data_IF_063551704151
#
_entry.id   IF_063551704151
#
_cell.length_a   1.000
_cell.length_b   1.000
_cell.length_c   1.000
_cell.angle_alpha   90.00
_cell.angle_beta   90.00
_cell.angle_gamma   90.00
#
_symmetry.space_group_name_H-M   'P 1'
#
loop_
_entity.id
_entity.type
_entity.pdbx_description
1 polymer ?
#
# COMPACT_ATOMS: atom_id res chain seq x y z
N UNK A 1 -22.98 10.94 -23.79
CA UNK A 1 -23.71 9.40 -24.51
C UNK A 1 -22.26 8.44 -24.02
N UNK A 2 -22.30 8.03 -22.67
CA UNK A 2 -21.36 7.21 -22.06
C UNK A 2 -21.46 5.79 -22.42
N UNK A 3 -20.51 5.25 -22.34
CA UNK A 3 -20.28 3.53 -22.57
C UNK A 3 -19.52 2.88 -21.67
N UNK A 4 -19.67 1.56 -21.35
CA UNK A 4 -19.61 1.04 -20.21
C UNK A 4 -19.21 -0.64 -20.77
N UNK A 5 -18.49 -1.08 -19.97
CA UNK A 5 -18.26 -2.78 -20.77
C UNK A 5 -17.84 -2.79 -19.79
N UNK A 6 -18.34 -4.19 -19.30
CA UNK A 6 -18.58 -4.61 -18.11
C UNK A 6 -17.66 -6.18 -18.11
N UNK A 7 -17.20 -6.56 -17.66
CA UNK A 7 -16.61 -8.05 -17.92
C UNK A 7 -16.60 -8.94 -17.05
N UNK A 8 -16.99 -9.98 -16.52
CA UNK A 8 -16.93 -10.73 -15.23
C UNK A 8 -17.21 -12.52 -15.87
N UNK A 9 -16.55 -12.95 -14.83
CA UNK A 9 -16.20 -14.27 -15.55
C UNK A 9 -17.98 -15.28 -14.85
N UNK A 10 -18.19 -15.99 -15.79
CA UNK A 10 -19.05 -17.18 -15.97
C UNK A 10 -19.33 -17.72 -14.86
N UNK A 11 -19.87 -17.73 -13.41
CA UNK A 11 -19.71 -17.74 -12.56
C UNK A 11 -21.98 -18.49 -11.77
N UNK A 12 -22.21 -18.13 -12.85
CA UNK A 12 -23.32 -18.55 -12.92
C UNK A 12 -24.46 -17.51 -12.41
N UNK A 13 -24.14 -16.15 -13.20
CA UNK A 13 -24.76 -15.13 -12.88
C UNK A 13 -26.16 -14.66 -13.80
N UNK A 14 -26.73 -14.97 -12.95
CA UNK A 14 -28.66 -14.80 -13.37
C UNK A 14 -28.60 -13.21 -14.20
N UNK A 15 -29.88 -13.46 -15.01
CA UNK A 15 -30.77 -12.34 -15.86
C UNK A 15 -30.76 -11.27 -14.81
N UNK A 16 -31.47 -11.16 -13.76
CA UNK A 16 -31.86 -10.57 -12.81
C UNK A 16 -30.50 -9.62 -12.32
N UNK A 17 -29.25 -10.10 -11.80
CA UNK A 17 -28.12 -9.59 -11.72
C UNK A 17 -27.81 -8.81 -12.84
N UNK A 18 -27.52 -9.20 -13.72
CA UNK A 18 -27.47 -8.21 -14.71
C UNK A 18 -28.21 -7.28 -15.22
N UNK A 19 -29.47 -7.16 -15.09
CA UNK A 19 -30.49 -6.09 -15.08
C UNK A 19 -30.35 -5.28 -13.33
N UNK A 20 -29.77 -5.44 -12.66
CA UNK A 20 -29.54 -4.73 -11.75
C UNK A 20 -27.81 -4.14 -11.57
N UNK A 21 -27.00 -4.75 -12.65
CA UNK A 21 -25.63 -4.53 -12.80
C UNK A 21 -25.52 -3.08 -13.88
N UNK A 22 -26.96 -3.23 -14.47
CA UNK A 22 -26.90 -2.07 -15.75
C UNK A 22 -27.37 -0.51 -15.25
N UNK A 23 -29.07 -1.23 -14.34
CA UNK A 23 -28.99 -0.21 -13.51
C UNK A 23 -28.19 0.43 -12.75
N UNK A 24 -27.78 -0.21 -11.90
CA UNK A 24 -26.42 0.76 -10.63
C UNK A 24 -25.26 1.62 -11.66
N UNK A 25 -24.95 0.79 -13.21
CA UNK A 25 -23.66 1.40 -13.49
C UNK A 25 -24.54 2.39 -14.35
N UNK A 26 -25.50 2.78 -14.72
CA UNK A 26 -26.30 3.76 -15.64
C UNK A 26 -26.57 4.98 -14.50
N UNK A 27 -27.10 5.00 -13.00
CA UNK A 27 -27.05 5.39 -12.07
C UNK A 27 -26.59 6.56 -11.54
N UNK A 28 -25.26 5.17 -11.26
CA UNK A 28 -23.67 5.62 -10.85
C UNK A 28 -22.70 6.96 -12.06
N UNK A 29 -23.49 6.68 -13.09
CA UNK A 29 -23.03 7.78 -14.03
C UNK A 29 -23.73 9.65 -14.33
N UNK A 30 -25.06 9.00 -14.17
CA UNK A 30 -26.16 10.02 -13.64
C UNK A 30 -25.82 10.71 -12.65
N UNK A 31 -25.26 10.27 -11.12
CA UNK A 31 -25.52 10.90 -10.06
C UNK A 31 -23.93 11.27 -10.20
N UNK A 32 -22.67 10.79 -10.79
CA UNK A 32 -21.67 11.94 -10.30
C UNK A 32 -21.11 12.57 -11.77
N UNK A 33 -21.42 12.02 -13.39
CA UNK A 33 -21.28 12.90 -13.78
C UNK A 33 -22.04 14.00 -14.93
N UNK A 34 -23.45 13.70 -14.40
CA UNK A 34 -24.75 14.38 -14.83
C UNK A 34 -25.05 14.27 -16.01
N UNK A 35 -24.92 12.93 -16.68
CA UNK A 35 -25.15 12.81 -18.15
C UNK A 35 -26.60 12.30 -17.92
N UNK A 36 -27.10 12.25 -18.91
CA UNK A 36 -28.35 11.67 -18.92
C UNK A 36 -28.77 10.22 -19.55
N UNK A 37 -29.17 9.17 -18.53
CA UNK A 37 -29.24 8.02 -18.43
C UNK A 37 -30.02 7.44 -19.82
N UNK A 38 -30.37 8.00 -20.56
CA UNK A 38 -31.51 7.19 -21.85
C UNK A 38 -30.14 7.47 -22.96
N UNK A 39 -28.96 7.90 -22.41
CA UNK A 39 -27.99 7.93 -23.77
C UNK A 39 -26.65 7.37 -23.13
N UNK A 40 -26.90 6.67 -22.03
CA UNK A 40 -25.45 5.51 -21.35
C UNK A 40 -26.01 4.14 -22.17
N UNK A 41 -24.70 3.59 -23.05
CA UNK A 41 -24.87 2.03 -23.19
C UNK A 41 -24.17 0.98 -21.88
N UNK A 42 -24.75 0.07 -21.75
CA UNK A 42 -23.68 -0.92 -20.68
C UNK A 42 -23.71 -1.97 -21.60
N UNK A 43 -22.89 -2.46 -21.86
CA UNK A 43 -22.60 -4.53 -22.31
C UNK A 43 -22.09 -4.51 -21.18
N UNK A 44 -22.59 -6.07 -21.17
CA UNK A 44 -21.82 -7.63 -20.16
C UNK A 44 -21.74 -8.52 -21.05
N UNK A 45 -20.09 -9.17 -20.78
CA UNK A 45 -19.21 -9.79 -21.22
C UNK A 45 -19.14 -10.46 -20.31
N UNK A 46 -19.67 -11.83 -20.33
CA UNK A 46 -18.82 -13.37 -19.68
C UNK A 46 -18.02 -13.89 -20.60
N UNK A 47 -16.89 -13.99 -19.45
CA UNK A 47 -16.10 -14.31 -19.84
C UNK A 47 -15.26 -15.83 -19.28
N UNK A 48 -15.42 -16.94 -19.88
CA UNK A 48 -14.76 -18.06 -19.16
C UNK A 48 -13.64 -17.80 -18.68
N UNK A 49 -13.67 -18.67 -17.36
CA UNK A 49 -12.41 -18.47 -16.13
C UNK A 49 -11.44 -18.74 -16.08
N UNK A 50 -10.83 -19.69 -17.18
CA UNK A 50 -9.68 -20.19 -18.15
C UNK A 50 -9.31 -19.09 -18.93
N UNK A 51 -10.02 -17.93 -19.64
CA UNK A 51 -9.50 -17.68 -20.30
C UNK A 51 -9.51 -15.92 -19.44
N UNK A 52 -9.52 -15.83 -17.82
CA UNK A 52 -9.37 -14.89 -17.27
C UNK A 52 -8.05 -14.80 -16.16
N UNK A 53 -7.23 -13.93 -16.17
CA UNK A 53 -5.74 -14.31 -15.36
C UNK A 53 -5.69 -13.17 -14.42
N UNK A 54 -4.98 -13.21 -13.38
CA UNK A 54 -4.67 -12.46 -12.32
C UNK A 54 -3.03 -12.61 -11.83
N UNK A 55 -2.66 -11.61 -11.95
CA UNK A 55 -0.59 -11.77 -12.15
C UNK A 55 -0.41 -13.12 -12.60
N UNK A 56 -0.70 -13.17 -13.81
CA UNK A 56 -0.46 -14.19 -14.85
C UNK A 56 -0.98 -15.79 -15.20
N UNK A 57 -1.42 -16.07 -13.84
CA UNK A 57 -2.53 -17.00 -13.27
C UNK A 57 -3.80 -17.06 -14.08
N UNK A 58 -4.32 -18.26 -14.57
CA UNK A 58 -5.81 -17.78 -14.38
C UNK A 58 -6.75 -17.97 -12.68
N UNK A 59 -7.72 -17.52 -12.88
CA UNK A 59 -8.45 -16.93 -11.83
C UNK A 59 -8.13 -18.18 -10.92
N UNK A 60 -8.64 -19.27 -11.06
CA UNK A 60 -8.46 -20.52 -10.51
C UNK A 60 -7.49 -20.38 -9.62
N UNK A 61 -6.46 -20.54 -9.99
CA UNK A 61 -5.10 -20.83 -9.66
C UNK A 61 -4.82 -19.40 -8.94
N UNK A 62 -4.91 -18.46 -9.47
CA UNK A 62 -5.00 -17.35 -8.57
C UNK A 62 -5.78 -16.75 -6.94
N UNK A 63 -7.55 -17.75 -7.26
CA UNK A 63 -7.65 -17.35 -5.66
C UNK A 63 -6.79 -18.88 -4.77
N UNK A 64 -6.21 -19.95 -5.32
CA UNK A 64 -6.26 -20.39 -4.65
C UNK A 64 -4.52 -19.79 -3.70
N UNK A 65 -3.85 -18.97 -4.68
CA UNK A 65 -2.68 -18.33 -4.01
C UNK A 65 -2.82 -17.30 -3.24
N UNK A 66 -4.19 -16.64 -3.31
CA UNK A 66 -4.76 -15.26 -2.90
C UNK A 66 -5.25 -16.37 -1.15
N UNK A 67 -5.71 -16.96 -1.36
CA UNK A 67 -6.51 -17.98 -0.01
C UNK A 67 -5.01 -18.42 0.60
N UNK A 68 -3.81 -18.69 0.26
CA UNK A 68 -2.53 -19.10 1.31
C UNK A 68 -2.04 -18.20 1.44
N UNK A 69 -2.05 -16.94 0.81
CA UNK A 69 -0.95 -15.35 1.00
C UNK A 69 -2.04 -15.09 2.26
N UNK A 70 -3.10 -15.08 2.29
CA UNK A 70 -4.19 -14.42 3.29
C UNK A 70 -4.17 -15.53 4.93
N UNK A 71 -4.19 -16.75 4.55
CA UNK A 71 -3.68 -17.50 6.05
C UNK A 71 -2.38 -17.37 6.46
N UNK A 72 -1.12 -17.50 5.65
CA UNK A 72 0.12 -17.04 5.89
C UNK A 72 0.43 -15.08 6.93
N UNK A 73 -0.90 -14.49 5.91
CA UNK A 73 -0.67 -13.22 6.95
C UNK A 73 -1.57 -13.20 8.28
N UNK A 74 -2.66 -14.21 8.23
CA UNK A 74 -3.08 -14.51 9.65
C UNK A 74 -2.16 -15.20 10.63
N UNK A 75 -1.38 -16.10 10.27
CA UNK A 75 -0.42 -16.60 11.18
C UNK A 75 0.76 -16.20 11.51
N UNK A 76 0.73 -15.16 10.44
CA UNK A 76 2.27 -13.72 10.94
C UNK A 76 1.60 -13.21 11.75
N UNK A 77 0.39 -12.55 11.74
CA UNK A 77 -0.47 -11.67 12.62
C UNK A 77 -0.28 -11.83 14.10
N UNK A 78 -0.64 -13.53 14.41
CA UNK A 78 -1.09 -14.16 14.97
C UNK A 78 0.74 -14.32 16.34
N UNK A 79 1.16 -15.10 15.69
CA UNK A 79 2.77 -15.03 16.08
C UNK A 79 3.20 -13.38 16.48
N UNK A 80 2.93 -12.14 15.38
CA UNK A 80 3.43 -10.87 16.18
C UNK A 80 2.52 -10.58 17.67
N UNK A 81 1.33 -11.04 17.79
CA UNK A 81 0.54 -10.57 18.61
C UNK A 81 1.25 -11.54 20.17
N UNK A 82 2.06 -12.77 20.09
CA UNK A 82 2.08 -13.42 20.93
C UNK A 82 3.47 -12.52 21.41
N UNK A 83 4.59 -12.27 20.05
CA UNK A 83 5.62 -11.47 20.92
C UNK A 83 5.45 -10.11 21.75
N UNK A 84 4.36 -9.19 21.15
CA UNK A 84 3.67 -8.09 22.32
C UNK A 84 3.57 -8.53 23.40
N UNK A 85 3.10 -9.71 23.73
CA UNK A 85 2.47 -10.21 25.25
C UNK A 85 3.87 -10.51 25.60
N UNK A 86 4.67 -11.51 24.93
CA UNK A 86 5.53 -12.02 25.92
C UNK A 86 6.74 -10.69 26.38
N UNK A 87 6.67 -9.72 25.62
CA UNK A 87 7.71 -8.68 25.41
C UNK A 87 7.01 -7.83 26.34
N UNK A 88 5.48 -7.63 26.34
CA UNK A 88 4.76 -6.98 27.87
C UNK A 88 4.98 -7.75 29.15
N UNK A 89 5.20 -8.87 29.07
CA UNK A 89 5.29 -9.64 30.13
C UNK A 89 6.84 -9.61 30.80
N UNK A 90 7.92 -9.46 29.81
CA UNK A 90 8.71 -9.11 30.55
C UNK A 90 9.37 -7.87 30.89
N UNK A 91 8.49 -6.94 30.32
CA UNK A 91 8.82 -5.47 31.07
C UNK A 91 8.07 -5.37 31.96
N UNK A 92 7.03 -6.27 32.76
CA UNK A 92 6.59 -6.14 34.00
C UNK A 92 7.25 -6.44 34.70
N UNK A 93 7.99 -8.10 34.76
CA UNK A 93 8.86 -8.49 35.61
C UNK A 93 10.31 -8.09 35.73
N UNK A 94 10.64 -6.95 34.82
CA UNK A 94 11.88 -6.15 34.89
C UNK A 94 11.62 -4.74 35.96
N UNK A 95 10.15 -4.97 35.99
CA UNK A 95 9.52 -3.48 36.85
C UNK A 95 9.56 -4.05 38.25
N UNK A 96 9.48 -5.66 38.17
CA UNK A 96 9.22 -6.14 39.85
C UNK A 96 10.45 -6.74 40.80
N UNK A 97 11.88 -6.44 39.92
CA UNK A 97 12.63 -6.91 40.52
C UNK A 97 13.29 -5.32 40.91
N UNK A 98 12.95 -4.12 40.48
CA UNK A 98 13.06 -3.22 40.93
C UNK A 98 12.85 -2.92 42.77
N UNK A 99 13.61 -3.69 43.60
CA UNK A 99 13.64 -3.09 45.22
C UNK A 99 14.51 -2.57 44.96
N UNK A 100 14.63 -0.84 45.02
CA UNK A 100 15.59 -0.14 46.09
C UNK A 100 16.55 -0.87 46.67
N UNK A 101 17.89 0.05 45.72
CA UNK A 101 19.06 0.40 46.90
C UNK A 101 18.89 2.05 46.56
N UNK A 102 19.34 2.18 47.31
CA UNK A 102 19.09 3.74 48.15
C UNK A 102 20.41 4.50 46.96
N UNK A 103 20.00 4.96 46.13
CA UNK A 103 20.76 6.26 45.16
C UNK A 103 20.85 7.40 46.23
N UNK A 104 22.16 7.56 47.17
CA UNK A 104 21.47 8.97 47.43
C UNK A 104 21.54 10.09 46.81
N UNK A 105 20.77 11.28 47.03
CA UNK A 105 20.52 12.32 45.70
C UNK A 105 21.94 13.03 45.42
N UNK A 106 21.96 12.98 43.76
CA UNK A 106 23.19 13.52 43.37
C UNK A 106 23.26 14.83 43.60
N UNK A 107 23.51 15.59 43.43
CA UNK A 107 23.48 17.02 43.70
C UNK A 107 22.90 17.75 42.21
N UNK A 108 22.22 18.20 42.71
CA UNK A 108 21.63 19.38 41.51
C UNK A 108 22.62 19.85 40.57
N UNK A 109 23.05 19.55 39.66
CA UNK A 109 23.96 20.33 38.56
C UNK A 109 23.20 20.77 38.15
N UNK A 110 23.46 22.02 37.88
CA UNK A 110 22.78 23.14 37.02
C UNK A 110 23.10 22.91 35.32
N UNK A 111 21.44 23.24 35.07
CA UNK A 111 20.58 23.37 34.27
C UNK A 111 21.89 24.38 33.07
N UNK A 112 22.50 23.51 32.27
CA UNK A 112 22.82 23.91 31.07
C UNK A 112 22.62 23.41 29.80
N UNK A 113 21.01 24.59 29.70
CA UNK A 113 20.43 23.64 28.10
C UNK A 113 21.67 23.64 26.87
N UNK A 114 21.88 22.70 26.63
CA UNK A 114 22.27 22.63 24.76
C UNK A 114 21.74 21.66 24.39
N UNK A 115 20.61 21.41 23.59
CA UNK A 115 19.89 20.82 22.66
C UNK A 115 21.18 20.19 21.56
N UNK A 116 21.21 19.22 21.73
CA UNK A 116 22.31 18.94 20.16
C UNK A 116 21.92 19.88 18.89
N UNK A 117 22.30 20.57 18.42
CA UNK A 117 21.92 20.84 17.06
C UNK A 117 22.35 20.01 16.00
N UNK A 118 21.42 18.91 15.63
CA UNK A 118 22.58 18.47 14.20
C UNK A 118 22.65 19.05 13.26
N UNK A 119 23.80 20.01 12.79
CA UNK A 119 24.25 20.10 12.01
C UNK A 119 24.30 19.27 10.12
N UNK A 120 23.08 19.41 9.60
CA UNK A 120 23.64 18.63 8.82
C UNK A 120 24.82 18.90 7.81
N UNK A 121 25.57 18.48 7.65
CA UNK A 121 26.54 19.21 6.35
C UNK A 121 26.30 19.35 4.52
N UNK A 122 25.64 20.18 4.46
CA UNK A 122 25.41 19.77 3.16
C UNK A 122 26.25 19.87 2.08
N UNK A 123 27.64 20.34 2.81
CA UNK A 123 28.41 20.13 1.61
C UNK A 123 28.90 18.68 0.74
N UNK A 124 28.05 17.41 1.60
CA UNK A 124 28.45 16.16 1.18
C UNK A 124 27.38 16.09 -0.17
N UNK A 125 26.20 17.21 -0.86
CA UNK A 125 26.15 17.18 -1.99
C UNK A 125 26.51 17.36 -2.79
N UNK A 126 27.76 18.31 -2.72
CA UNK A 126 28.18 19.06 -3.47
C UNK A 126 29.40 18.50 -4.40
N UNK A 127 29.82 17.15 -4.50
CA UNK A 127 30.52 16.90 -5.53
C UNK A 127 30.09 15.55 -6.30
N UNK A 128 28.99 15.44 -6.65
CA UNK A 128 28.37 15.06 -7.68
C UNK A 128 27.70 15.50 -8.69
N UNK A 129 27.81 17.03 -9.25
CA UNK A 129 27.01 17.88 -9.93
C UNK A 129 28.25 18.49 -11.01
N UNK A 130 29.67 18.14 -11.28
CA UNK A 130 30.61 18.40 -12.22
C UNK A 130 31.07 17.37 -13.07
N UNK A 131 30.23 16.57 -13.59
CA UNK A 131 31.13 15.72 -14.61
C UNK A 131 29.74 15.71 -15.91
N UNK A 132 28.98 16.85 -16.20
CA UNK A 132 28.54 16.91 -17.65
C UNK A 132 28.68 17.92 -18.12
N UNK A 133 29.97 18.58 -19.03
CA UNK A 133 29.42 19.48 -20.12
C UNK A 133 30.68 19.61 -20.31
N UNK A 134 31.38 18.99 -21.44
CA UNK A 134 32.45 19.74 -22.50
C UNK A 134 32.88 18.52 -23.31
N UNK A 135 32.36 18.51 -24.53
CA UNK A 135 32.56 18.09 -25.56
C UNK A 135 31.81 18.67 -26.84
N UNK A 136 31.45 19.76 -26.95
CA UNK A 136 30.83 20.60 -28.59
C UNK A 136 31.74 21.30 -28.85
N UNK A 137 32.00 21.14 -30.35
CA UNK A 137 33.14 22.32 -31.60
C UNK A 137 34.45 22.19 -31.51
N UNK A 138 34.88 21.35 -32.29
CA UNK A 138 35.95 21.76 -33.54
C UNK A 138 35.97 20.12 -34.12
N UNK A 139 35.75 20.55 -35.25
CA UNK A 139 36.18 21.40 -36.80
C UNK A 139 35.20 20.47 -37.81
N UNK A 140 34.52 21.09 -38.53
CA UNK A 140 34.70 21.74 -40.19
C UNK A 140 36.17 21.16 -41.06
N UNK A 141 35.34 21.70 -42.21
CA UNK A 141 36.06 21.36 -43.33
C UNK A 141 36.99 20.19 -44.24
N UNK A 142 36.06 19.55 -44.80
CA UNK A 142 36.09 19.91 -46.54
C UNK A 142 35.15 18.68 -46.96
#
# INVERSE_FOLDING_TARGET
MPYINIKITREGVTAEQKAELIKGATELLARVLNKNPKTTIVIIEEVDMDSWGIGGDPVEIAREKGEAQDAKIARLEADKEEQEKELENLKKLLLQDGKKEDIPPLPEEETTEETPVFTLNNNALKLKKEKKTKKSKSKNKK
#
